data_IF_090085948166
#
_entry.id   IF_090085948166
#
_cell.length_a   1.000
_cell.length_b   1.000
_cell.length_c   1.000
_cell.angle_alpha   90.00
_cell.angle_beta   90.00
_cell.angle_gamma   90.00
#
_symmetry.space_group_name_H-M   'P 1'
#
loop_
_entity.id
_entity.type
_entity.pdbx_description
1 polymer ?
#
# COMPACT_ATOMS: atom_id res chain seq x y z
N UNK A 1 -5.83 -31.17 15.94
CA UNK A 1 -4.74 -30.85 14.75
C UNK A 1 -4.18 -29.44 15.48
N UNK A 2 -3.02 -29.83 15.54
CA UNK A 2 -1.62 -28.62 16.10
C UNK A 2 -1.28 -27.75 15.14
N UNK A 3 -2.16 -26.30 15.19
CA UNK A 3 -1.32 -25.80 14.80
C UNK A 3 0.05 -25.33 14.62
N UNK A 4 1.10 -25.25 14.30
CA UNK A 4 3.02 -25.28 14.59
C UNK A 4 2.94 -23.23 13.21
N UNK A 5 3.82 -22.53 14.44
CA UNK A 5 4.30 -21.43 13.94
C UNK A 5 5.85 -21.15 13.66
N UNK A 6 6.61 -21.01 12.56
CA UNK A 6 8.11 -20.81 12.33
C UNK A 6 8.15 -19.46 12.15
N UNK A 7 9.67 -19.03 12.61
CA UNK A 7 10.13 -17.99 12.36
C UNK A 7 11.31 -18.34 12.58
N UNK A 8 11.99 -17.39 11.05
CA UNK A 8 13.34 -17.93 10.80
C UNK A 8 13.67 -16.22 10.45
N UNK A 9 15.16 -15.95 10.44
CA UNK A 9 16.08 -14.74 9.74
C UNK A 9 16.45 -14.95 8.45
N UNK A 10 15.55 -14.11 7.57
CA UNK A 10 15.99 -13.99 6.40
C UNK A 10 17.60 -13.03 6.48
N UNK A 11 18.46 -13.63 5.51
CA UNK A 11 19.57 -12.58 5.07
C UNK A 11 19.89 -12.31 3.22
N UNK A 12 19.63 -11.45 3.13
CA UNK A 12 19.44 -10.83 1.88
C UNK A 12 20.43 -10.69 0.88
N UNK A 13 21.18 -11.13 -0.38
CA UNK A 13 22.19 -10.86 -0.90
C UNK A 13 22.15 -9.29 -1.21
N UNK A 14 23.16 -8.52 -1.74
CA UNK A 14 22.44 -7.19 -1.92
C UNK A 14 21.79 -6.70 -3.29
N UNK A 15 21.60 -7.70 -4.07
CA UNK A 15 20.92 -7.40 -5.17
C UNK A 15 19.55 -7.40 -4.51
N UNK A 16 18.80 -8.31 -4.00
CA UNK A 16 17.63 -8.76 -3.05
C UNK A 16 17.74 -7.30 -1.78
N UNK A 17 18.05 -6.57 -1.47
CA UNK A 17 17.95 -6.04 -0.62
C UNK A 17 17.59 -4.47 -1.37
N UNK A 18 18.41 -4.10 -2.86
CA UNK A 18 18.06 -3.31 -3.40
C UNK A 18 16.31 -3.85 -3.98
N UNK A 19 16.10 -4.86 -4.49
CA UNK A 19 14.69 -5.03 -4.89
C UNK A 19 13.47 -5.06 -3.89
N UNK A 20 14.07 -5.27 -2.51
CA UNK A 20 13.11 -5.41 -1.51
C UNK A 20 13.06 -3.62 -0.94
N UNK A 21 13.87 -3.08 -1.27
CA UNK A 21 13.84 -1.79 -0.80
C UNK A 21 13.47 -0.47 -1.81
N UNK A 22 13.36 -1.16 -3.59
CA UNK A 22 12.32 -0.63 -4.41
C UNK A 22 11.02 -0.53 -4.35
N UNK A 23 10.50 -2.45 -3.97
CA UNK A 23 9.35 -2.78 -3.82
C UNK A 23 8.40 -1.99 -2.51
N UNK A 24 9.41 -1.52 -0.97
CA UNK A 24 8.76 -1.08 -0.17
C UNK A 24 8.81 -0.03 -0.21
N UNK A 25 9.39 1.01 -1.10
CA UNK A 25 9.15 2.57 -2.13
C UNK A 25 8.17 2.34 -2.66
N UNK A 26 7.65 1.47 -3.52
CA UNK A 26 6.49 1.47 -4.47
C UNK A 26 5.41 1.13 -3.51
N UNK A 27 5.34 0.44 -3.02
CA UNK A 27 4.15 0.42 -1.80
C UNK A 27 3.61 1.80 -1.44
N UNK A 28 4.62 1.66 -0.22
CA UNK A 28 4.82 3.39 0.01
C UNK A 28 4.36 4.30 -0.44
N UNK A 29 4.82 4.77 -1.54
CA UNK A 29 4.08 5.56 -2.53
C UNK A 29 2.45 5.22 -2.89
N UNK A 30 2.33 4.01 -3.48
CA UNK A 30 0.84 3.21 -3.72
C UNK A 30 -0.10 3.82 -2.38
N UNK A 31 0.17 3.42 -1.23
CA UNK A 31 -0.47 3.52 -0.71
C UNK A 31 -0.77 5.07 -0.48
N UNK A 32 0.12 5.95 -0.12
CA UNK A 32 0.30 7.60 0.18
C UNK A 32 -0.39 7.84 -1.11
N UNK A 33 -0.62 8.07 -2.24
CA UNK A 33 -1.27 8.24 -3.56
C UNK A 33 -2.55 7.87 -3.13
N UNK A 34 -2.93 6.43 -2.60
CA UNK A 34 -4.48 6.12 -2.03
C UNK A 34 -5.02 6.62 -1.57
N UNK A 35 -4.12 6.77 -0.46
CA UNK A 35 -5.11 7.64 1.08
C UNK A 35 -5.06 9.62 0.21
N UNK A 36 -4.42 9.97 -0.88
CA UNK A 36 -4.81 11.30 -1.27
C UNK A 36 -5.79 11.26 -1.61
N UNK A 37 -6.01 10.17 -2.65
CA UNK A 37 -6.96 10.04 -3.77
C UNK A 37 -8.47 10.03 -2.99
N UNK A 38 -8.58 9.52 -2.09
CA UNK A 38 -9.02 8.54 -1.41
C UNK A 38 -10.31 10.14 -0.42
N UNK A 39 -8.54 10.92 -0.05
CA UNK A 39 -9.14 12.00 0.83
C UNK A 39 -9.99 13.39 -0.17
N UNK A 40 -9.16 13.33 -1.50
CA UNK A 40 -9.60 14.58 -2.48
C UNK A 40 -10.67 14.09 -2.82
N UNK A 41 -11.63 12.96 -3.15
CA UNK A 41 -12.67 12.74 -3.67
C UNK A 41 -13.34 12.69 -2.92
N UNK A 42 -13.61 12.56 -1.45
CA UNK A 42 -14.61 12.47 -0.21
C UNK A 42 -14.66 14.03 -0.43
N UNK A 43 -13.18 15.04 0.27
CA UNK A 43 -13.78 16.31 0.57
C UNK A 43 -14.24 17.06 -0.36
N UNK A 44 -13.73 16.98 -2.21
CA UNK A 44 -13.63 17.24 -2.98
C UNK A 44 -15.07 17.39 -3.65
N UNK A 45 -16.02 15.93 -3.68
CA UNK A 45 -16.74 14.88 -4.55
C UNK A 45 -17.65 14.94 -3.25
N UNK A 46 -17.99 14.72 -2.36
CA UNK A 46 -18.66 13.87 -1.52
C UNK A 46 -18.38 12.12 -1.63
N UNK A 47 -17.41 11.51 -2.52
CA UNK A 47 -17.19 10.20 -2.93
C UNK A 47 -16.36 9.57 -2.07
N UNK A 48 -16.87 8.21 -1.30
CA UNK A 48 -16.40 7.30 -0.94
C UNK A 48 -15.64 6.49 -1.78
N UNK A 49 -14.52 6.32 -2.17
CA UNK A 49 -13.44 5.39 -3.12
C UNK A 49 -13.41 4.40 -1.82
N UNK A 50 -13.36 3.19 -2.77
CA UNK A 50 -12.53 2.19 -1.57
C UNK A 50 -11.32 1.47 -2.37
N UNK A 51 -11.32 0.03 -2.18
CA UNK A 51 -9.77 -0.87 -2.90
C UNK A 51 -10.37 -1.13 -3.99
N UNK A 52 -11.98 -1.63 -4.68
CA UNK A 52 -11.77 -1.37 -6.26
C UNK A 52 -11.28 -0.39 -6.93
N UNK A 53 -12.03 0.32 -6.51
CA UNK A 53 -11.92 1.65 -7.54
C UNK A 53 -10.17 2.37 -7.72
N UNK A 54 -9.80 2.44 -6.40
CA UNK A 54 -7.97 2.63 -6.36
C UNK A 54 -7.69 1.49 -7.23
N UNK A 55 -7.60 -0.20 -7.45
CA UNK A 55 -7.37 -0.51 -8.12
C UNK A 55 -7.49 -0.65 -9.53
N UNK A 56 -8.48 -0.18 -9.92
CA UNK A 56 -8.56 0.01 -11.11
C UNK A 56 -7.99 1.19 -11.98
N UNK A 57 -7.64 2.12 -11.11
CA UNK A 57 -7.17 3.48 -11.20
C UNK A 57 -5.58 2.81 -11.24
N UNK A 58 -4.81 1.85 -10.91
CA UNK A 58 -3.90 1.52 -10.80
C UNK A 58 -3.07 1.31 -12.24
N UNK A 59 -3.18 0.98 -13.62
CA UNK A 59 -2.60 0.84 -14.21
C UNK A 59 -2.72 2.38 -15.00
N UNK A 60 -3.69 3.24 -14.91
CA UNK A 60 -3.49 5.03 -15.49
C UNK A 60 -2.05 5.65 -14.66
N UNK A 61 -2.14 5.12 -13.17
CA UNK A 61 -0.76 5.48 -12.03
C UNK A 61 0.28 5.18 -12.68
N UNK A 62 0.24 3.65 -13.61
CA UNK A 62 1.47 3.08 -14.05
C UNK A 62 2.14 3.59 -15.64
N UNK A 63 1.11 4.15 -15.94
CA UNK A 63 1.61 5.44 -17.21
C UNK A 63 2.31 6.06 -16.69
N UNK A 64 1.90 7.32 -15.72
CA UNK A 64 2.02 8.00 -15.22
C UNK A 64 3.34 8.10 -14.34
N UNK A 65 3.77 6.96 -13.53
CA UNK A 65 4.91 6.99 -12.89
C UNK A 65 5.60 5.30 -13.41
N UNK A 66 6.24 5.23 -14.55
CA UNK A 66 6.64 3.83 -14.90
C UNK A 66 7.29 3.05 -14.37
N UNK A 67 8.43 3.80 -13.54
CA UNK A 67 9.09 3.23 -12.35
C UNK A 67 8.47 2.25 -11.30
N UNK A 68 6.83 2.10 -11.08
CA UNK A 68 5.56 1.36 -10.67
C UNK A 68 6.05 0.12 -11.33
N UNK A 69 6.21 -0.06 -12.27
CA UNK A 69 6.42 -1.37 -13.05
C UNK A 69 7.59 -2.13 -12.98
N UNK A 70 8.39 -1.64 -12.47
CA UNK A 70 9.71 -2.64 -12.31
C UNK A 70 9.32 -3.25 -10.72
N UNK A 71 8.24 -3.52 -10.29
CA UNK A 71 7.92 -3.64 -8.88
C UNK A 71 6.39 -4.76 -9.26
N UNK A 72 6.75 -6.03 -9.14
CA UNK A 72 5.57 -6.75 -9.27
C UNK A 72 4.13 -5.93 -8.99
N UNK A 73 2.66 -6.17 -8.88
CA UNK A 73 1.23 -5.71 -8.99
C UNK A 73 0.96 -6.29 -7.78
N UNK A 74 1.72 -7.27 -7.39
CA UNK A 74 0.46 -8.03 -6.23
C UNK A 74 0.96 -6.83 -4.99
N UNK A 75 2.62 -6.92 -4.86
CA UNK A 75 2.76 -5.76 -3.39
C UNK A 75 1.91 -4.88 -3.64
N UNK A 76 2.06 -3.86 -4.60
CA UNK A 76 1.18 -2.72 -4.82
C UNK A 76 -0.63 -2.54 -5.04
N UNK A 77 -1.50 -3.89 -5.08
CA UNK A 77 -2.53 -3.84 -4.83
C UNK A 77 -2.62 -4.32 -3.18
N UNK A 78 -1.48 -5.38 -2.68
CA UNK A 78 -1.45 -5.27 -1.08
C UNK A 78 -1.54 -3.95 -0.66
N UNK A 79 -1.17 -3.00 -1.01
CA UNK A 79 -0.52 -1.73 -0.05
C UNK A 79 -2.28 -1.22 -0.06
N UNK A 80 -3.15 -1.17 -1.52
CA UNK A 80 -4.36 -0.67 -1.31
C UNK A 80 -4.91 -1.41 -0.69
N UNK A 81 -5.24 -2.76 -0.41
CA UNK A 81 -5.65 -3.66 0.51
C UNK A 81 -5.75 -3.20 2.28
N UNK A 82 -3.90 -2.61 2.31
CA UNK A 82 -4.48 -2.31 4.03
C UNK A 82 -4.77 -1.36 3.83
N UNK A 83 -4.65 -0.14 2.82
CA UNK A 83 -5.29 0.76 3.11
C UNK A 83 -6.83 0.39 3.11
N UNK A 84 -7.59 0.01 2.87
CA UNK A 84 -8.88 -0.16 2.75
C UNK A 84 -9.31 -0.47 4.37
N UNK A 85 -8.23 -1.50 4.93
CA UNK A 85 -8.34 -2.45 6.03
C UNK A 85 -8.46 -1.32 7.29
N UNK A 86 -7.29 0.21 6.81
CA UNK A 86 -7.03 0.85 8.11
C UNK A 86 -8.24 2.00 8.05
N UNK A 87 -9.13 2.03 6.81
CA UNK A 87 -10.41 2.89 7.32
C UNK A 87 -11.56 1.76 7.36
N UNK A 88 -11.58 0.89 7.31
CA UNK A 88 -12.20 -0.05 7.70
C UNK A 88 -12.21 -0.46 9.38
N UNK A 89 -10.81 -0.45 9.98
CA UNK A 89 -10.87 -0.26 11.29
C UNK A 89 -10.70 1.19 11.81
N UNK A 90 -10.79 2.40 11.14
CA UNK A 90 -11.19 3.61 11.25
C UNK A 90 -12.33 3.83 12.03
N UNK A 91 -13.50 3.33 10.95
CA UNK A 91 -14.72 3.59 10.96
C UNK A 91 -15.53 2.38 12.29
N UNK A 92 -14.60 1.69 12.24
CA UNK A 92 -15.59 0.36 13.59
C UNK A 92 -14.93 1.18 14.64
N UNK A 93 -13.56 2.51 14.85
CA UNK A 93 -13.56 2.89 15.89
C UNK A 93 -12.71 1.95 16.82
N UNK A 94 -11.98 1.14 16.12
CA UNK A 94 -10.70 0.38 16.22
C UNK A 94 -9.35 1.12 16.20
N UNK A 95 -9.35 1.81 15.42
CA UNK A 95 -8.33 2.91 15.30
C UNK A 95 -8.22 4.43 14.72
N UNK A 96 -7.26 5.11 14.84
CA UNK A 96 -7.37 6.78 14.49
C UNK A 96 -7.18 6.34 12.73
N UNK A 97 -7.75 8.02 12.38
CA UNK A 97 -7.73 8.35 11.03
C UNK A 97 -6.30 7.77 10.22
N UNK A 98 -6.36 7.26 8.90
CA UNK A 98 -5.14 6.82 8.65
C UNK A 98 -4.26 7.66 8.05
N UNK A 99 -2.95 7.81 8.36
CA UNK A 99 -1.98 8.74 8.09
C UNK A 99 -0.98 8.31 6.98
N UNK A 100 -0.26 9.16 6.10
CA UNK A 100 0.86 8.90 5.30
C UNK A 100 1.76 7.84 5.94
N UNK A 101 2.30 7.06 5.31
CA UNK A 101 3.39 6.29 5.52
C UNK A 101 4.48 7.43 5.18
N UNK A 102 5.88 7.22 6.19
CA UNK A 102 6.97 7.65 5.80
C UNK A 102 8.29 6.83 5.65
N UNK A 103 8.97 6.64 5.26
CA UNK A 103 10.49 5.84 5.16
C UNK A 103 10.63 6.38 6.66
N UNK A 104 10.87 4.90 7.34
CA UNK A 104 12.02 4.94 8.21
C UNK A 104 13.47 4.51 7.92
N UNK A 105 14.12 4.90 8.71
CA UNK A 105 15.70 4.27 8.26
C UNK A 105 15.61 3.18 9.76
N UNK A 106 16.38 2.41 9.95
CA UNK A 106 16.33 1.42 10.42
C UNK A 106 17.96 1.22 9.75
#
# INVERSE_FOLDING_TARGET
MQKRAYKYRFYPTDEQKKILAQTFGCCRFVYNWGLSTRKTAYFQHGKSLYYNDLAAMLPALKEQYPWLRDTSSVPLQQALRHLDRAFVNFFEGRAAYPTFKKKRHE
#
